data_IF_635107054975
#
_entry.id   IF_635107054975
#
_cell.length_a   1.000
_cell.length_b   1.000
_cell.length_c   1.000
_cell.angle_alpha   90.00
_cell.angle_beta   90.00
_cell.angle_gamma   90.00
#
_symmetry.space_group_name_H-M   'P 1'
#
loop_
_entity.id
_entity.type
_entity.pdbx_description
1 polymer ?
#
# COMPACT_ATOMS: atom_id res chain seq x y z
N UNK A 1 6.11 -26.79 13.74
CA UNK A 1 6.62 -26.04 12.40
C UNK A 1 6.76 -24.74 13.24
N UNK A 2 8.32 -24.33 13.13
CA UNK A 2 8.63 -22.86 13.34
C UNK A 2 8.75 -21.84 12.20
N UNK A 3 8.52 -20.32 12.76
CA UNK A 3 8.92 -20.03 11.31
C UNK A 3 10.34 -19.16 11.35
N UNK A 4 11.07 -18.92 10.26
CA UNK A 4 12.09 -19.02 10.00
C UNK A 4 12.53 -17.68 10.66
N UNK A 5 13.18 -17.46 11.29
CA UNK A 5 13.83 -16.61 12.11
C UNK A 5 15.44 -15.48 11.25
N UNK A 6 14.54 -14.66 10.98
CA UNK A 6 16.28 -13.93 9.97
C UNK A 6 16.84 -13.57 11.49
N UNK A 7 18.22 -13.12 10.76
CA UNK A 7 19.09 -12.76 12.04
C UNK A 7 18.82 -11.24 12.27
N UNK A 8 18.83 -10.74 13.06
CA UNK A 8 18.42 -9.54 14.31
C UNK A 8 19.64 -8.68 13.56
N UNK A 9 18.62 -7.72 12.89
CA UNK A 9 19.86 -6.33 12.01
C UNK A 9 18.92 -5.28 12.55
N UNK A 10 18.48 -5.34 14.08
CA UNK A 10 17.79 -4.31 14.55
C UNK A 10 18.10 -3.37 15.76
N UNK A 11 19.70 -3.16 15.89
CA UNK A 11 20.15 -2.48 16.51
C UNK A 11 20.95 -1.55 16.51
N UNK A 12 21.00 -0.75 15.50
CA UNK A 12 22.33 0.49 15.12
C UNK A 12 21.06 1.53 14.78
N UNK A 13 19.72 2.02 14.58
CA UNK A 13 19.29 3.04 13.75
C UNK A 13 18.61 3.96 14.00
N UNK A 14 17.81 3.53 15.61
CA UNK A 14 17.08 4.38 16.36
C UNK A 14 17.42 5.40 16.98
N UNK A 15 18.68 6.08 17.38
CA UNK A 15 19.38 6.70 17.69
C UNK A 15 19.40 8.20 17.03
N UNK A 16 18.93 8.28 16.13
CA UNK A 16 18.93 9.41 15.20
C UNK A 16 17.78 10.08 15.43
N UNK A 17 16.47 9.64 15.59
CA UNK A 17 15.30 10.75 15.53
C UNK A 17 14.70 11.06 16.20
N UNK A 18 15.29 11.71 17.42
CA UNK A 18 14.87 12.58 18.75
C UNK A 18 15.41 13.75 18.80
N UNK A 19 16.23 14.21 17.98
CA UNK A 19 17.24 15.67 18.39
C UNK A 19 16.57 16.79 17.92
N UNK A 20 15.29 17.00 17.31
CA UNK A 20 14.23 17.90 16.53
C UNK A 20 13.23 18.77 17.01
N UNK A 21 12.92 18.82 18.33
CA UNK A 21 11.49 18.64 18.55
C UNK A 21 11.71 19.56 19.76
N UNK A 22 12.35 20.75 20.10
CA UNK A 22 12.23 21.79 21.16
C UNK A 22 11.91 23.34 20.10
N UNK A 23 10.53 23.67 19.85
CA UNK A 23 10.16 25.09 20.27
C UNK A 23 8.81 25.33 19.94
N UNK A 24 8.44 25.72 21.02
CA UNK A 24 6.79 25.85 21.63
C UNK A 24 7.13 27.73 21.21
N UNK A 25 5.35 27.76 20.92
CA UNK A 25 4.87 29.45 20.66
C UNK A 25 3.11 29.15 21.26
N UNK A 26 3.04 29.85 22.82
CA UNK A 26 1.63 29.21 23.63
C UNK A 26 1.01 30.69 22.71
N UNK A 27 -0.14 30.12 22.07
CA UNK A 27 -1.14 31.34 22.23
C UNK A 27 -2.72 31.31 22.47
N UNK A 28 -2.91 32.20 23.46
CA UNK A 28 -4.09 32.02 24.41
C UNK A 28 -5.61 32.07 23.49
N UNK A 29 -6.34 31.33 23.96
CA UNK A 29 -7.66 31.34 23.40
C UNK A 29 -8.57 33.07 23.58
N UNK A 30 -9.27 33.65 22.54
CA UNK A 30 -9.51 35.04 22.61
C UNK A 30 -11.46 34.49 21.91
N UNK A 31 -11.86 34.51 22.97
CA UNK A 31 -13.52 34.45 23.32
C UNK A 31 -14.19 34.93 21.80
N UNK A 32 -14.70 34.22 20.90
CA UNK A 32 -15.64 34.94 19.65
C UNK A 32 -16.88 35.20 20.70
N UNK A 33 -17.54 36.02 20.12
CA UNK A 33 -18.63 36.85 20.06
C UNK A 33 -19.78 35.93 19.62
N UNK A 34 -20.80 35.69 20.18
CA UNK A 34 -22.12 34.81 19.71
C UNK A 34 -22.60 35.75 17.99
N UNK A 35 -22.80 34.98 16.85
CA UNK A 35 -23.87 35.53 15.73
C UNK A 35 -24.29 34.71 15.92
N UNK A 36 -25.95 34.65 15.71
CA UNK A 36 -26.47 33.75 14.78
C UNK A 36 -26.58 33.71 14.04
N UNK A 37 -26.54 32.66 13.59
CA UNK A 37 -26.87 32.17 11.78
C UNK A 37 -27.18 30.55 12.03
N UNK A 38 -27.86 30.77 10.76
CA UNK A 38 -28.78 29.64 10.39
C UNK A 38 -27.86 28.31 9.97
N UNK A 39 -28.17 27.48 11.03
CA UNK A 39 -26.54 26.10 10.98
C UNK A 39 -27.20 25.74 9.93
N UNK A 40 -26.31 26.00 8.75
CA UNK A 40 -25.42 25.20 7.49
C UNK A 40 -25.29 23.90 7.86
N UNK A 41 -26.05 22.61 7.66
CA UNK A 41 -26.17 21.30 7.72
C UNK A 41 -24.36 21.19 7.47
N UNK A 42 -23.58 20.62 8.45
CA UNK A 42 -22.32 20.43 8.01
C UNK A 42 -22.08 19.13 6.98
N UNK A 43 -21.41 19.39 6.12
CA UNK A 43 -20.90 18.31 5.08
C UNK A 43 -20.43 16.67 5.52
N UNK A 44 -21.80 15.83 5.32
CA UNK A 44 -21.26 14.43 5.47
C UNK A 44 -20.27 13.74 5.09
N UNK A 45 -19.66 14.11 3.51
CA UNK A 45 -19.06 13.60 2.98
C UNK A 45 -18.28 14.51 1.70
N UNK A 46 -17.37 14.33 0.47
CA UNK A 46 -16.38 15.07 -0.20
C UNK A 46 -17.89 15.38 -1.29
N UNK A 47 -17.64 16.32 -1.65
CA UNK A 47 -18.64 16.84 -3.06
C UNK A 47 -19.02 15.62 -3.29
N UNK A 48 -20.62 16.13 -4.18
CA UNK A 48 -20.78 14.98 -5.38
C UNK A 48 -19.96 14.70 -6.70
N UNK A 49 -19.98 13.60 -6.51
CA UNK A 49 -19.11 13.30 -7.93
C UNK A 49 -19.68 13.66 -9.06
N UNK A 50 -19.22 14.29 -10.16
CA UNK A 50 -19.51 14.34 -11.35
C UNK A 50 -19.49 13.37 -12.15
N UNK A 51 -20.14 12.82 -13.46
CA UNK A 51 -19.72 12.09 -14.74
C UNK A 51 -18.42 11.01 -14.42
N UNK A 52 -17.59 12.23 -15.38
CA UNK A 52 -16.16 12.03 -15.26
C UNK A 52 -15.38 11.78 -14.02
N UNK A 53 -15.80 12.02 -12.87
CA UNK A 53 -14.88 12.08 -11.62
C UNK A 53 -15.52 10.58 -11.60
N UNK A 54 -16.78 10.11 -11.47
CA UNK A 54 -17.04 8.53 -10.88
C UNK A 54 -16.50 7.67 -11.92
N UNK A 55 -16.10 8.24 -13.59
CA UNK A 55 -15.31 7.44 -14.78
C UNK A 55 -14.47 6.81 -14.39
N UNK A 56 -13.42 8.32 -13.83
CA UNK A 56 -12.02 8.00 -13.47
C UNK A 56 -11.79 6.97 -12.14
N UNK A 57 -12.83 7.56 -11.18
CA UNK A 57 -12.71 6.12 -9.87
C UNK A 57 -13.05 4.69 -10.66
N UNK A 58 -14.01 4.79 -10.98
CA UNK A 58 -14.00 3.12 -11.86
C UNK A 58 -12.95 2.56 -12.42
N UNK A 59 -11.90 3.48 -13.58
CA UNK A 59 -11.11 2.54 -14.14
C UNK A 59 -9.77 2.70 -13.16
N UNK A 60 -9.71 4.00 -12.40
CA UNK A 60 -8.44 3.71 -11.00
C UNK A 60 -8.69 2.57 -10.12
N UNK A 61 -9.21 2.03 -9.41
CA UNK A 61 -10.42 0.65 -8.65
C UNK A 61 -10.03 -0.65 -9.78
N UNK A 62 -10.15 -0.33 -10.97
CA UNK A 62 -10.25 -1.83 -11.85
C UNK A 62 -8.85 -1.71 -12.52
N UNK A 63 -7.78 -0.64 -11.98
CA UNK A 63 -6.19 -0.64 -12.53
C UNK A 63 -5.74 0.08 -13.89
N UNK A 64 -7.12 0.39 -14.53
CA UNK A 64 -6.89 1.06 -16.32
C UNK A 64 -6.24 2.51 -15.77
N UNK A 65 -5.41 2.72 -15.06
CA UNK A 65 -4.54 4.14 -14.87
C UNK A 65 -4.95 5.09 -16.07
N UNK A 66 -4.54 4.45 -17.33
CA UNK A 66 -4.48 5.56 -18.49
C UNK A 66 -5.74 6.07 -18.97
N UNK A 67 -7.12 5.71 -18.93
CA UNK A 67 -8.17 6.16 -19.02
C UNK A 67 -8.62 7.15 -17.28
N UNK A 68 -8.29 6.06 -16.41
CA UNK A 68 -8.43 7.17 -14.88
C UNK A 68 -7.49 8.65 -15.16
N UNK A 69 -6.45 8.66 -15.50
CA UNK A 69 -5.69 9.63 -15.54
C UNK A 69 -6.38 10.53 -16.34
N UNK A 70 -6.48 10.07 -18.02
CA UNK A 70 -7.68 11.12 -18.45
C UNK A 70 -8.30 11.52 -18.82
N UNK A 71 -9.89 10.93 -17.97
CA UNK A 71 -10.71 11.30 -16.71
C UNK A 71 -10.77 12.86 -16.42
N UNK A 72 -9.95 12.02 -14.81
CA UNK A 72 -9.34 13.22 -13.96
C UNK A 72 -8.37 14.39 -14.67
N UNK A 73 -7.74 14.29 -15.50
CA UNK A 73 -6.91 16.03 -16.43
C UNK A 73 -8.19 16.92 -17.13
N UNK A 74 -9.55 16.24 -17.41
CA UNK A 74 -10.41 16.78 -17.96
C UNK A 74 -11.30 17.20 -17.01
N UNK A 75 -11.24 16.48 -15.78
CA UNK A 75 -12.02 17.21 -14.57
C UNK A 75 -11.15 18.26 -13.82
N UNK A 76 -9.99 18.24 -14.20
CA UNK A 76 -8.75 19.30 -13.72
C UNK A 76 -9.03 20.23 -14.78
N UNK A 77 -8.99 19.97 -16.06
CA UNK A 77 -9.26 21.03 -16.77
C UNK A 77 -10.76 21.87 -16.76
N UNK A 78 -11.61 21.14 -16.15
CA UNK A 78 -13.13 21.89 -16.06
C UNK A 78 -12.90 23.00 -14.89
N UNK A 79 -12.45 22.50 -13.97
CA UNK A 79 -12.31 22.77 -12.61
C UNK A 79 -11.03 23.20 -12.03
N UNK A 80 -10.00 24.43 -13.05
CA UNK A 80 -8.35 24.65 -12.34
C UNK A 80 -7.98 24.44 -10.85
N UNK A 81 -9.23 25.39 -10.03
CA UNK A 81 -9.07 25.43 -8.82
C UNK A 81 -9.97 24.94 -8.13
N UNK A 82 -10.20 23.70 -7.74
CA UNK A 82 -10.86 22.77 -7.25
C UNK A 82 -9.62 21.56 -6.93
N UNK A 83 -9.23 22.24 -5.24
CA UNK A 83 -8.28 21.04 -5.15
C UNK A 83 -8.61 19.73 -5.19
N UNK A 84 -10.31 19.15 -5.31
CA UNK A 84 -10.46 17.82 -5.23
C UNK A 84 -9.72 17.25 -6.51
N UNK A 85 -10.81 17.94 -7.95
CA UNK A 85 -9.57 17.84 -8.99
C UNK A 85 -8.28 17.45 -8.89
N UNK A 86 -7.35 18.37 -8.39
CA UNK A 86 -5.85 17.89 -8.36
C UNK A 86 -5.51 17.18 -7.23
N UNK A 87 -6.11 16.53 -6.46
CA UNK A 87 -6.10 15.06 -5.63
C UNK A 87 -6.29 13.71 -6.31
N UNK A 88 -7.46 13.97 -7.18
CA UNK A 88 -7.74 12.70 -7.17
C UNK A 88 -6.53 12.73 -8.89
N UNK A 89 -6.61 13.14 -9.68
CA UNK A 89 -5.15 13.30 -10.62
C UNK A 89 -4.03 12.82 -9.90
N UNK A 90 -3.16 13.31 -8.93
CA UNK A 90 -2.23 12.71 -8.23
C UNK A 90 -2.47 11.65 -7.85
N UNK A 91 -3.27 10.97 -7.18
CA UNK A 91 -3.65 9.79 -6.50
C UNK A 91 -3.48 9.00 -7.75
N UNK A 92 -4.16 9.37 -8.99
CA UNK A 92 -4.22 8.56 -10.27
C UNK A 92 -2.86 7.91 -11.11
N UNK A 93 -2.20 9.31 -10.97
CA UNK A 93 -0.91 9.27 -11.38
C UNK A 93 0.40 8.54 -10.91
N UNK A 94 0.04 8.97 -8.97
CA UNK A 94 1.14 8.53 -8.13
C UNK A 94 0.67 6.69 -7.87
N UNK A 95 -0.72 6.32 -8.26
CA UNK A 95 -0.96 4.66 -8.15
C UNK A 95 -0.58 4.29 -9.51
N UNK A 96 -0.68 4.93 -9.99
CA UNK A 96 0.21 4.50 -11.79
C UNK A 96 1.50 3.82 -11.63
N UNK A 97 2.25 5.01 -10.91
CA UNK A 97 3.42 4.60 -10.95
C UNK A 97 3.70 3.84 -10.04
N UNK A 98 3.27 3.44 -8.80
CA UNK A 98 3.78 2.43 -8.27
C UNK A 98 2.93 0.94 -8.59
N UNK A 99 2.09 0.90 -8.94
CA UNK A 99 1.36 0.06 -9.99
C UNK A 99 3.15 -0.54 -10.79
N UNK A 100 3.47 0.23 -11.75
CA UNK A 100 4.26 -0.18 -12.85
C UNK A 100 5.82 -0.40 -12.42
N UNK A 101 6.25 -0.22 -10.76
CA UNK A 101 7.37 -0.59 -10.24
C UNK A 101 6.71 -1.81 -9.43
N UNK A 102 5.48 -2.59 -9.46
CA UNK A 102 5.21 -3.34 -8.45
C UNK A 102 4.65 -3.21 -6.71
N UNK A 103 4.95 -1.97 -6.65
CA UNK A 103 5.03 -1.58 -5.30
C UNK A 103 2.77 -1.48 -4.75
N UNK A 104 2.16 -1.87 -5.52
CA UNK A 104 0.77 -2.21 -5.04
C UNK A 104 0.67 -3.88 -4.15
N UNK A 105 1.22 -4.68 -4.30
CA UNK A 105 1.22 -5.78 -3.66
C UNK A 105 1.47 -5.80 -2.20
N UNK A 106 0.27 -5.50 -2.05
CA UNK A 106 0.59 -5.46 -0.49
C UNK A 106 1.50 -6.84 0.55
N UNK A 107 1.72 -7.60 -0.42
CA UNK A 107 2.60 -8.79 0.61
C UNK A 107 3.56 -7.93 0.74
N UNK A 108 4.11 -6.89 -0.21
CA UNK A 108 5.41 -6.21 0.52
C UNK A 108 5.20 -5.43 1.69
N UNK A 109 4.04 -5.36 2.12
CA UNK A 109 3.64 -4.42 3.62
C UNK A 109 3.54 -5.27 4.75
N UNK A 110 3.42 -6.80 4.18
CA UNK A 110 2.90 -8.06 5.43
C UNK A 110 3.35 -7.93 6.47
N UNK A 111 5.01 -7.49 6.56
CA UNK A 111 5.87 -7.14 7.43
C UNK A 111 6.74 -5.80 7.32
N UNK A 112 7.91 -5.97 8.71
CA UNK A 112 8.33 -4.35 8.41
C UNK A 112 9.35 -4.64 7.23
N UNK A 113 9.51 -5.48 6.74
CA UNK A 113 10.84 -5.90 5.55
C UNK A 113 10.51 -4.33 4.69
N UNK A 114 9.57 -4.00 4.45
CA UNK A 114 9.93 -2.90 3.29
C UNK A 114 10.30 -1.69 3.79
N UNK A 115 10.85 -1.47 5.44
CA UNK A 115 11.41 -0.36 5.40
C UNK A 115 12.87 -0.38 5.45
N UNK A 116 13.63 -1.59 4.69
CA UNK A 116 14.74 -1.93 4.59
C UNK A 116 14.89 -2.05 3.08
N UNK A 117 14.04 -1.63 2.49
CA UNK A 117 14.00 -1.96 0.82
C UNK A 117 14.05 -0.43 0.30
N UNK A 118 15.50 -0.52 -0.67
CA UNK A 118 15.57 0.05 -1.92
C UNK A 118 14.55 1.37 -2.16
N UNK A 119 14.70 2.55 -2.73
CA UNK A 119 13.93 3.45 -3.27
C UNK A 119 13.45 2.64 -4.31
N UNK A 120 11.90 2.78 -5.03
CA UNK A 120 11.57 2.37 -6.13
C UNK A 120 11.98 3.34 -7.11
N UNK A 121 12.20 2.55 -8.16
CA UNK A 121 12.49 3.47 -9.62
C UNK A 121 11.64 4.13 -10.27
N UNK A 122 11.15 5.06 -9.71
CA UNK A 122 10.19 6.39 -10.27
C UNK A 122 10.42 7.20 -11.63
N UNK A 123 10.18 6.93 -12.23
CA UNK A 123 9.99 8.02 -13.58
C UNK A 123 10.72 9.53 -13.06
N UNK A 124 11.26 10.35 -13.68
CA UNK A 124 11.93 11.44 -12.96
C UNK A 124 10.74 12.67 -13.68
N UNK A 125 9.91 12.59 -14.56
CA UNK A 125 8.93 13.33 -14.80
C UNK A 125 7.83 13.32 -14.49
N UNK A 126 7.45 11.43 -14.28
CA UNK A 126 6.01 11.54 -13.13
C UNK A 126 6.45 11.80 -12.02
N UNK A 127 7.91 11.41 -11.47
CA UNK A 127 8.04 12.44 -9.91
C UNK A 127 8.28 13.46 -9.70
N UNK A 128 8.00 14.41 -10.91
CA UNK A 128 7.98 15.81 -10.94
C UNK A 128 6.45 16.26 -11.15
N UNK A 129 6.03 15.71 -11.72
CA UNK A 129 4.63 15.80 -12.01
C UNK A 129 3.87 15.43 -10.82
N UNK A 130 3.96 14.60 -10.27
CA UNK A 130 3.33 13.80 -8.66
C UNK A 130 3.51 15.44 -8.08
N UNK A 131 4.47 15.79 -7.66
CA UNK A 131 5.21 16.83 -6.83
C UNK A 131 3.87 18.42 -7.14
N UNK A 132 4.10 18.79 -8.39
CA UNK A 132 4.01 19.52 -8.76
C UNK A 132 2.35 19.52 -8.64
N UNK A 133 1.77 18.44 -9.26
CA UNK A 133 0.26 17.98 -8.78
C UNK A 133 -0.19 17.97 -6.68
N UNK A 134 0.47 17.79 -6.09
CA UNK A 134 0.74 17.80 -4.47
C UNK A 134 1.06 19.25 -4.07
N UNK A 135 1.59 20.28 -4.48
CA UNK A 135 1.94 21.82 -4.34
C UNK A 135 0.78 22.23 -4.61
N UNK A 136 -0.02 22.06 -5.79
CA UNK A 136 -0.79 22.21 -6.70
C UNK A 136 -1.91 22.30 -5.22
N UNK A 137 -2.72 21.31 -5.06
CA UNK A 137 -3.61 20.63 -4.26
C UNK A 137 -3.70 21.41 -2.77
N UNK A 138 -2.39 21.45 -2.56
CA UNK A 138 -2.41 22.16 -1.19
C UNK A 138 -2.14 23.80 -0.97
N UNK A 139 -1.61 24.46 -1.81
CA UNK A 139 -1.83 25.99 -2.64
C UNK A 139 -3.72 25.96 -2.58
N UNK A 140 -4.02 25.16 -3.18
CA UNK A 140 -5.95 25.93 -3.34
C UNK A 140 -6.30 25.28 -2.09
N UNK A 141 -6.13 24.30 -1.77
CA UNK A 141 -6.99 23.92 0.21
C UNK A 141 -6.63 25.21 0.76
N UNK A 142 -5.54 25.49 1.02
CA UNK A 142 -4.90 26.76 1.72
C UNK A 142 -5.25 28.23 1.63
N UNK A 143 -5.75 28.23 -0.15
CA UNK A 143 -6.14 29.28 -0.36
C UNK A 143 -7.47 29.68 0.14
N UNK A 144 -8.26 28.53 0.16
CA UNK A 144 -9.83 28.28 0.94
C UNK A 144 -9.55 28.22 2.29
N UNK A 145 -8.97 27.77 3.11
CA UNK A 145 -8.34 28.21 4.03
C UNK A 145 -8.01 29.35 5.14
N UNK A 146 -7.27 29.97 4.22
CA UNK A 146 -7.14 31.55 4.23
C UNK A 146 -8.41 32.73 4.53
N UNK A 147 -9.97 31.93 3.89
CA UNK A 147 -11.21 32.62 3.47
C UNK A 147 -12.00 32.12 4.65
N UNK A 148 -11.68 30.47 4.63
CA UNK A 148 -12.58 29.86 6.03
C UNK A 148 -11.59 29.08 6.48
N UNK A 149 -11.15 29.20 7.77
CA UNK A 149 -10.42 27.81 8.51
C UNK A 149 -11.08 27.20 8.45
N UNK A 150 -12.42 27.19 8.85
CA UNK A 150 -13.55 25.81 9.23
C UNK A 150 -14.10 25.37 8.17
N UNK A 151 -13.34 25.45 6.89
CA UNK A 151 -14.05 24.70 5.84
C UNK A 151 -13.79 23.38 5.64
N UNK A 152 -14.57 22.63 6.17
CA UNK A 152 -14.94 20.57 6.18
C UNK A 152 -13.91 20.58 4.73
N UNK A 153 -14.26 21.15 3.67
CA UNK A 153 -14.06 20.46 2.47
C UNK A 153 -12.15 20.56 2.14
N UNK A 154 -11.61 21.78 2.64
CA UNK A 154 -10.47 22.56 2.46
C UNK A 154 -9.50 21.72 3.11
N UNK A 155 -10.39 21.54 4.15
CA UNK A 155 -9.26 20.44 5.53
C UNK A 155 -9.50 19.02 5.23
N UNK A 156 -10.28 19.00 4.91
CA UNK A 156 -10.72 16.70 4.20
C UNK A 156 -9.49 16.46 2.91
N UNK A 157 -9.39 17.40 1.97
CA UNK A 157 -8.84 17.21 0.79
C UNK A 157 -7.07 17.52 1.16
N UNK A 158 -6.83 18.87 1.75
CA UNK A 158 -5.43 18.91 2.23
C UNK A 158 -5.11 18.04 2.85
N UNK A 159 -5.50 17.51 3.81
CA UNK A 159 -5.17 15.99 4.86
C UNK A 159 -5.33 15.27 3.77
N UNK A 160 -6.02 14.42 2.87
CA UNK A 160 -5.80 13.04 1.98
C UNK A 160 -4.12 13.77 1.09
N UNK A 161 -4.13 15.34 0.53
CA UNK A 161 -3.23 15.82 -0.43
C UNK A 161 -1.60 15.67 0.74
N UNK A 162 -2.08 15.94 1.86
CA UNK A 162 -1.04 15.71 2.76
C UNK A 162 -0.44 14.46 3.07
N UNK A 163 -1.24 13.26 2.97
CA UNK A 163 -1.68 11.85 3.42
C UNK A 163 -0.64 10.86 2.04
N UNK A 164 -0.92 11.22 1.06
CA UNK A 164 0.16 11.05 -0.32
C UNK A 164 1.31 11.42 0.04
N UNK A 165 1.19 12.76 0.04
CA UNK A 165 2.63 13.70 0.02
C UNK A 165 3.67 12.54 0.93
N UNK A 166 2.82 12.26 2.75
CA UNK A 166 3.50 11.24 3.30
C UNK A 166 4.23 10.04 2.82
N UNK A 167 3.11 9.55 1.96
CA UNK A 167 3.42 7.90 1.51
C UNK A 167 4.24 8.22 0.66
N UNK A 168 4.44 9.08 -0.37
CA UNK A 168 5.69 9.61 -1.64
C UNK A 168 6.61 9.22 -0.89
N UNK A 169 6.99 10.24 0.07
CA UNK A 169 8.14 11.14 1.13
C UNK A 169 8.84 9.75 1.10
N UNK A 170 7.76 9.06 1.65
CA UNK A 170 8.12 7.57 2.66
C UNK A 170 8.81 6.42 1.62
N UNK A 171 8.13 6.13 0.76
CA UNK A 171 8.23 5.45 -0.40
C UNK A 171 9.15 5.41 -1.68
N UNK A 172 9.18 6.54 -1.50
CA UNK A 172 9.89 6.91 -2.84
C UNK A 172 11.47 7.70 -3.02
N UNK A 173 11.16 8.99 -1.64
CA UNK A 173 12.49 9.72 -1.27
C UNK A 173 13.21 9.37 -0.27
N UNK A 174 12.27 7.99 0.74
CA UNK A 174 13.04 7.36 1.98
C UNK A 174 13.50 8.44 3.18
N UNK A 175 12.24 9.83 2.36
CA UNK A 175 12.71 11.10 3.51
C UNK A 175 11.55 10.88 5.03
N UNK A 176 12.19 10.17 5.62
CA UNK A 176 11.15 10.01 6.84
C UNK A 176 10.58 10.81 7.78
N UNK A 177 11.66 12.10 8.49
CA UNK A 177 11.05 12.94 8.71
C UNK A 177 10.07 14.05 8.69
N UNK A 178 10.12 14.30 6.83
CA UNK A 178 8.91 15.12 5.81
C UNK A 178 7.88 14.01 5.67
N UNK A 179 7.95 12.74 6.14
CA UNK A 179 6.71 11.96 5.64
C UNK A 179 6.02 12.08 6.96
N UNK A 180 6.82 11.90 8.42
CA UNK A 180 6.06 11.75 9.21
C UNK A 180 5.60 13.45 9.61
N UNK A 181 6.10 14.10 9.28
CA UNK A 181 4.98 15.74 9.40
C UNK A 181 4.22 15.87 8.58
N UNK A 182 4.52 15.51 7.37
CA UNK A 182 2.99 15.52 6.52
C UNK A 182 1.86 14.59 6.95
N UNK A 183 2.18 13.15 7.77
CA UNK A 183 1.56 12.46 8.04
C UNK A 183 0.86 12.90 9.28
N UNK A 184 1.22 13.51 10.23
CA UNK A 184 0.84 14.55 11.36
C UNK A 184 0.17 15.54 11.10
N UNK A 185 0.27 16.11 9.87
CA UNK A 185 -1.02 17.17 9.32
C UNK A 185 -1.82 17.09 9.19
N UNK A 186 -1.59 15.65 8.06
CA UNK A 186 -2.78 14.88 7.42
C UNK A 186 -4.17 14.37 8.70
N UNK A 187 -3.01 13.41 9.65
CA UNK A 187 -3.90 13.92 11.09
C UNK A 187 -4.63 14.85 11.56
N UNK A 188 -3.98 15.69 11.99
CA UNK A 188 -5.07 16.79 12.69
C UNK A 188 -5.50 17.67 11.61
N UNK A 189 -6.07 17.77 10.61
CA UNK A 189 -7.13 17.63 9.65
C UNK A 189 -7.71 17.12 9.49
N UNK A 190 -8.27 15.87 9.43
CA UNK A 190 -8.99 14.60 9.66
C UNK A 190 -9.82 14.87 10.69
N UNK A 191 -9.00 15.17 11.58
CA UNK A 191 -9.46 15.32 13.44
C UNK A 191 -10.47 16.38 13.46
N UNK A 192 -9.93 17.28 12.56
CA UNK A 192 -10.74 18.80 12.84
C UNK A 192 -12.03 18.63 11.80
N UNK A 193 -11.86 17.79 10.76
CA UNK A 193 -12.89 17.44 10.16
C UNK A 193 -13.93 16.73 11.17
N UNK A 194 -13.63 15.66 11.62
CA UNK A 194 -14.31 14.96 12.52
C UNK A 194 -14.94 15.80 13.54
N UNK A 195 -14.30 16.73 14.08
CA UNK A 195 -15.10 17.59 15.10
C UNK A 195 -15.55 18.70 14.24
N UNK A 196 -15.47 19.03 13.14
CA UNK A 196 -16.94 19.97 12.33
C UNK A 196 -18.12 19.45 11.88
N UNK A 197 -17.54 18.07 11.46
CA UNK A 197 -18.62 16.99 11.10
C UNK A 197 -18.55 15.91 10.73
N UNK A 198 -19.24 15.81 12.58
CA UNK A 198 -18.54 14.18 13.00
C UNK A 198 -19.11 12.80 12.50
N UNK A 199 -20.26 13.40 11.19
CA UNK A 199 -20.55 12.12 10.33
C UNK A 199 -19.54 12.09 9.16
N UNK A 200 -18.90 12.55 8.88
CA UNK A 200 -17.91 12.87 7.91
C UNK A 200 -16.76 11.38 7.92
N UNK A 201 -18.04 10.31 7.68
CA UNK A 201 -16.94 8.89 7.39
C UNK A 201 -15.26 8.61 6.86
N UNK A 202 -15.37 9.38 5.77
CA UNK A 202 -14.66 9.35 4.93
C UNK A 202 -12.98 10.16 5.45
N UNK A 203 -13.49 10.94 6.45
CA UNK A 203 -11.94 11.47 7.03
C UNK A 203 -11.80 10.04 8.10
N UNK A 204 -12.40 8.86 8.20
CA UNK A 204 -11.97 8.15 9.22
C UNK A 204 -11.05 7.23 8.67
N UNK A 205 -11.18 7.05 7.19
CA UNK A 205 -9.60 6.11 6.36
C UNK A 205 -8.54 6.49 6.56
N UNK A 206 -8.04 8.09 6.85
CA UNK A 206 -6.68 8.21 6.91
C UNK A 206 -6.57 8.13 8.40
N UNK A 207 -7.37 8.71 9.50
CA UNK A 207 -6.91 8.35 10.91
C UNK A 207 -6.80 6.97 11.31
N UNK A 208 -7.92 5.66 10.22
CA UNK A 208 -7.70 4.37 10.58
C UNK A 208 -6.03 4.22 10.31
N UNK A 209 -5.39 4.48 9.38
CA UNK A 209 -4.43 4.58 9.12
C UNK A 209 -3.54 4.89 9.66
N UNK A 210 -3.75 6.02 10.21
CA UNK A 210 -2.52 7.01 11.34
C UNK A 210 -2.54 6.01 12.48
N UNK A 211 -3.80 5.59 12.84
CA UNK A 211 -3.82 4.95 14.25
C UNK A 211 -3.39 3.70 14.58
N UNK A 212 -3.60 3.28 13.66
CA UNK A 212 -2.98 2.16 13.23
C UNK A 212 -1.42 1.58 13.24
N UNK A 213 -0.97 2.44 12.16
CA UNK A 213 0.39 2.49 11.96
C UNK A 213 1.33 3.00 13.04
N UNK A 214 1.22 3.87 13.53
CA UNK A 214 1.36 4.47 15.33
C UNK A 214 1.16 3.54 15.92
N UNK A 215 0.07 2.91 16.09
CA UNK A 215 -0.12 1.97 17.31
C UNK A 215 0.87 0.99 16.93
N UNK A 216 1.59 0.60 15.84
CA UNK A 216 2.31 -0.59 15.30
C UNK A 216 3.62 -0.39 15.94
N UNK A 217 4.40 0.87 15.82
CA UNK A 217 5.41 1.25 16.44
C UNK A 217 5.89 0.68 17.45
N UNK A 218 7.39 0.14 17.45
CA UNK A 218 8.21 -0.29 18.68
C UNK A 218 7.76 0.26 19.73
N UNK A 219 8.02 0.16 21.21
CA UNK A 219 7.36 0.82 22.54
C UNK A 219 8.50 1.73 22.71
N UNK A 220 9.69 1.69 22.51
CA UNK A 220 10.38 2.70 22.85
C UNK A 220 10.39 4.09 22.19
N UNK A 221 9.60 3.98 20.76
CA UNK A 221 9.36 4.97 20.15
C UNK A 221 7.89 5.68 20.37
N UNK A 222 6.92 4.75 20.69
CA UNK A 222 5.70 5.10 21.19
C UNK A 222 5.89 5.75 22.46
N UNK A 223 7.02 5.04 23.43
CA UNK A 223 7.02 6.36 24.78
C UNK A 223 7.59 7.61 24.54
N UNK A 224 8.36 7.84 23.54
CA UNK A 224 8.75 9.27 23.10
C UNK A 224 7.73 10.06 22.62
N UNK A 225 6.85 9.23 21.91
CA UNK A 225 5.83 10.30 21.19
C UNK A 225 4.37 10.18 21.89
N UNK A 226 4.40 9.62 23.10
CA UNK A 226 3.78 9.63 24.49
C UNK A 226 3.68 11.66 24.77
N UNK A 227 4.87 11.64 25.08
CA UNK A 227 5.35 13.14 25.59
C UNK A 227 4.76 14.08 24.65
N UNK A 228 4.21 13.60 23.12
CA UNK A 228 3.87 14.81 22.57
C UNK A 228 2.53 14.56 21.99
N UNK A 229 1.81 14.05 23.10
CA UNK A 229 0.17 13.51 22.81
C UNK A 229 -0.31 12.80 21.76
N UNK A 230 0.61 11.72 20.94
CA UNK A 230 -0.19 11.16 19.81
C UNK A 230 -0.51 10.11 20.19
N UNK A 231 -2.12 9.85 19.92
CA UNK A 231 -2.61 9.22 20.52
C UNK A 231 -2.30 8.13 19.27
N UNK A 232 -2.44 6.48 19.63
CA UNK A 232 -1.87 5.22 19.09
C UNK A 232 -2.98 4.13 19.54
N UNK A 233 -3.34 3.44 18.76
CA UNK A 233 -4.46 2.41 19.16
C UNK A 233 -4.69 1.65 17.65
N UNK A 234 -3.83 0.27 17.60
CA UNK A 234 -4.52 -0.15 16.61
C UNK A 234 -6.00 -0.47 16.77
N UNK A 235 -6.31 -1.07 17.57
CA UNK A 235 -8.04 -1.41 17.76
C UNK A 235 -8.61 -0.06 17.47
N UNK A 236 -8.78 0.88 17.81
CA UNK A 236 -9.00 2.27 17.24
C UNK A 236 -8.71 2.48 15.58
N UNK A 237 -7.82 2.06 15.06
CA UNK A 237 -7.74 2.34 13.45
C UNK A 237 -8.30 1.29 12.62
N UNK A 238 -8.04 0.14 12.98
CA UNK A 238 -9.14 -0.90 12.56
C UNK A 238 -10.93 -0.71 12.63
N UNK A 239 -10.95 0.00 13.78
CA UNK A 239 -12.68 0.33 13.72
C UNK A 239 -12.99 1.79 13.06
N UNK A 240 -12.14 2.67 12.92
CA UNK A 240 -12.44 3.75 11.65
C UNK A 240 -12.53 3.06 10.64
N UNK A 241 -11.38 2.14 10.34
CA UNK A 241 -11.63 1.69 8.74
C UNK A 241 -12.88 0.72 8.80
N UNK A 242 -13.21 -0.10 9.53
CA UNK A 242 -14.92 -0.67 9.38
C UNK A 242 -15.85 0.19 9.36
N UNK A 243 -15.77 1.71 10.10
CA UNK A 243 -16.80 2.21 9.70
C UNK A 243 -16.54 3.21 8.65
N UNK A 244 -15.41 3.78 8.08
CA UNK A 244 -15.46 4.16 6.50
C UNK A 244 -15.86 3.37 5.29
N UNK A 245 -15.09 2.19 5.66
CA UNK A 245 -15.79 1.29 4.47
C UNK A 245 -16.91 0.75 4.28
N UNK A 246 -18.18 0.69 5.32
CA UNK A 246 -19.21 1.06 5.58
C UNK A 246 -20.12 1.57 5.35
N UNK A 247 -19.77 3.20 5.56
CA UNK A 247 -20.63 4.51 4.76
C UNK A 247 -20.30 3.90 3.64
N UNK A 248 -19.87 3.38 2.30
CA UNK A 248 -20.15 3.39 1.02
C UNK A 248 -19.81 4.66 0.50
N UNK A 249 -18.83 5.96 1.32
CA UNK A 249 -17.95 6.65 0.78
C UNK A 249 -17.06 6.99 -0.33
N UNK A 250 -16.65 8.41 -0.84
CA UNK A 250 -15.33 7.78 -1.82
C UNK A 250 -14.46 6.85 -1.30
N UNK A 251 -14.11 6.76 0.24
CA UNK A 251 -12.74 6.01 0.54
C UNK A 251 -13.17 5.25 1.10
N UNK A 252 -13.79 4.39 0.53
CA UNK A 252 -15.02 3.00 1.08
C UNK A 252 -14.24 1.73 0.29
N UNK A 253 -13.39 2.07 -0.99
CA UNK A 253 -12.88 0.89 -1.37
C UNK A 253 -11.12 1.31 -0.60
N UNK A 254 -10.62 1.89 -0.81
CA UNK A 254 -9.18 1.96 0.04
C UNK A 254 -9.16 2.17 1.48
N UNK A 255 -10.23 2.22 2.72
CA UNK A 255 -10.92 1.67 3.46
C UNK A 255 -10.47 0.24 3.59
N UNK A 256 -11.19 -0.35 2.69
CA UNK A 256 -11.48 -2.01 2.68
C UNK A 256 -9.54 -2.82 2.60
N UNK A 257 -9.25 -2.13 1.50
CA UNK A 257 -7.91 -1.84 1.25
C UNK A 257 -6.65 -2.05 2.47
N UNK A 258 -6.78 -1.40 3.35
CA UNK A 258 -6.24 -0.95 4.31
C UNK A 258 -6.52 -1.72 5.47
N UNK A 259 -7.81 -1.96 5.25
CA UNK A 259 -8.38 -3.41 6.31
C UNK A 259 -7.62 -4.44 6.23
N UNK A 260 -7.72 -4.90 4.77
CA UNK A 260 -7.05 -6.53 4.19
C UNK A 260 -5.71 -6.43 4.54
N UNK A 261 -5.08 -5.54 4.32
CA UNK A 261 -3.45 -5.54 5.33
C UNK A 261 -3.35 -5.62 6.26
N UNK A 262 -4.16 -4.31 7.42
CA UNK A 262 -3.82 -4.42 9.09
C UNK A 262 -4.11 -5.79 9.38
N UNK A 263 -5.57 -6.63 8.93
CA UNK A 263 -6.13 -8.07 9.50
C UNK A 263 -5.09 -9.26 9.25
N UNK A 264 -4.44 -8.91 8.04
CA UNK A 264 -3.35 -10.07 7.52
C UNK A 264 -2.32 -9.44 8.70
N UNK A 265 -1.86 -8.33 9.17
CA UNK A 265 -1.22 -8.58 9.97
C UNK A 265 -1.18 -8.64 11.34
N UNK A 266 -2.50 -8.58 11.23
CA UNK A 266 -3.30 -9.04 13.51
C UNK A 266 -3.63 -10.69 12.73
N UNK A 267 -3.09 -11.17 12.03
CA UNK A 267 -3.74 -12.61 11.47
C UNK A 267 -5.00 -13.02 11.36
N UNK A 268 -6.46 -12.09 11.25
CA UNK A 268 -7.61 -12.09 11.56
C UNK A 268 -8.02 -12.51 10.10
N UNK A 269 -7.44 -13.44 9.41
CA UNK A 269 -7.57 -13.78 7.78
C UNK A 269 -8.87 -14.06 7.14
N UNK A 270 -9.94 -14.50 7.70
CA UNK A 270 -11.35 -14.43 7.65
C UNK A 270 -11.78 -13.16 7.12
N UNK A 271 -11.45 -12.46 8.20
CA UNK A 271 -11.74 -10.99 7.89
C UNK A 271 -11.25 -10.05 7.03
N UNK A 272 -10.03 -10.25 6.71
CA UNK A 272 -9.25 -10.06 6.22
C UNK A 272 -9.84 -10.30 4.58
N UNK A 273 -10.46 -11.59 4.29
CA UNK A 273 -10.59 -12.21 2.99
C UNK A 273 -12.54 -11.91 2.94
N UNK A 274 -13.26 -11.45 3.65
CA UNK A 274 -13.91 -11.12 3.85
C UNK A 274 -14.31 -9.35 3.01
N UNK A 275 -13.23 -8.99 3.49
CA UNK A 275 -12.86 -7.27 3.25
C UNK A 275 -12.76 -7.05 1.60
N UNK A 276 -11.52 -7.96 1.38
CA UNK A 276 -11.19 -8.31 0.19
C UNK A 276 -12.00 -9.31 -1.46
N UNK A 277 -13.24 -10.12 -0.51
CA UNK A 277 -14.18 -10.51 -1.63
C UNK A 277 -15.25 -9.18 -1.42
N UNK A 278 -15.73 -8.19 -1.05
CA UNK A 278 -16.13 -7.43 -1.54
C UNK A 278 -15.51 -6.50 -2.98
N UNK A 279 -14.09 -6.29 -2.49
CA UNK A 279 -13.43 -5.41 -3.28
C UNK A 279 -13.55 -5.87 -5.30
N UNK A 280 -13.57 -7.82 -4.71
CA UNK A 280 -13.11 -8.25 -6.04
C UNK A 280 -14.81 -8.20 -6.97
N UNK A 281 -15.87 -8.81 -6.07
CA UNK A 281 -17.11 -8.39 -6.51
C UNK A 281 -17.46 -6.64 -7.23
N UNK A 282 -16.68 -5.91 -6.49
CA UNK A 282 -16.84 -4.78 -6.68
C UNK A 282 -16.61 -4.34 -8.45
N UNK A 283 -15.22 -4.78 -8.05
CA UNK A 283 -13.72 -4.09 -9.31
C UNK A 283 -13.05 -5.23 -9.69
N UNK A 284 -13.70 -6.57 -10.39
CA UNK A 284 -13.46 -8.30 -10.86
C UNK A 284 -12.54 -7.78 -12.07
N UNK A 285 -12.10 -6.85 -12.73
CA UNK A 285 -10.86 -6.25 -12.84
C UNK A 285 -9.32 -6.28 -12.52
N UNK A 286 -9.66 -6.04 -11.04
CA UNK A 286 -8.31 -5.50 -10.32
C UNK A 286 -8.06 -7.14 -9.83
N UNK A 287 -6.89 -7.44 -10.88
CA UNK A 287 -6.00 -8.33 -10.52
C UNK A 287 -5.17 -8.35 -8.91
N UNK A 288 -5.54 -7.72 -8.61
CA UNK A 288 -4.62 -7.26 -7.25
C UNK A 288 -5.25 -7.96 -6.27
N UNK A 289 -6.38 -7.49 -6.23
CA UNK A 289 -7.37 -7.55 -4.66
C UNK A 289 -7.90 -9.34 -5.37
N UNK A 290 -7.76 -10.19 -6.39
CA UNK A 290 -7.87 -11.45 -6.70
C UNK A 290 -6.53 -12.30 -6.47
N UNK A 291 -5.19 -11.94 -6.19
CA UNK A 291 -3.92 -11.92 -5.77
C UNK A 291 -3.91 -11.87 -4.32
N UNK A 292 -4.48 -10.73 -3.95
CA UNK A 292 -4.35 -10.70 -2.47
C UNK A 292 -5.01 -12.31 -2.00
N UNK A 293 -6.52 -12.00 -2.26
CA UNK A 293 -7.40 -13.65 -1.82
C UNK A 293 -6.28 -14.28 -1.85
N UNK A 294 -5.82 -14.64 -2.76
CA UNK A 294 -4.56 -15.90 -2.79
C UNK A 294 -3.54 -15.89 -1.63
N UNK A 295 -3.00 -13.99 -1.53
CA UNK A 295 -2.02 -14.20 -0.62
C UNK A 295 -2.76 -14.48 0.99
N UNK A 296 -4.05 -14.36 1.11
CA UNK A 296 -4.38 -14.61 2.29
C UNK A 296 -4.70 -16.19 2.89
N UNK A 297 -5.45 -16.57 1.79
CA UNK A 297 -5.35 -18.16 1.85
C UNK A 297 -4.06 -18.67 2.25
N UNK A 298 -3.12 -18.28 1.42
CA UNK A 298 -1.94 -19.18 1.33
C UNK A 298 -0.94 -18.96 2.89
N UNK A 299 -1.09 -17.35 3.82
CA UNK A 299 -1.09 -17.15 4.52
C UNK A 299 -1.87 -17.78 5.63
N UNK A 300 -3.03 -18.10 6.16
CA UNK A 300 -4.14 -18.42 6.80
C UNK A 300 -3.78 -19.94 6.59
N UNK A 301 -3.07 -20.66 5.89
CA UNK A 301 -2.64 -22.30 5.67
C UNK A 301 -3.37 -22.79 5.04
N UNK A 302 -4.55 -22.21 4.33
CA UNK A 302 -5.26 -22.68 3.08
C UNK A 302 -4.68 -22.68 2.40
N UNK A 303 -3.70 -24.12 1.94
CA UNK A 303 -3.16 -24.38 0.96
C UNK A 303 -3.66 -24.66 0.03
N UNK A 304 -4.19 -25.59 -0.21
CA UNK A 304 -4.97 -25.76 -1.68
C UNK A 304 -6.21 -25.03 -2.05
N UNK A 305 -6.23 -24.31 -1.11
CA UNK A 305 -7.53 -23.33 -1.96
C UNK A 305 -7.00 -21.92 -2.25
N UNK A 306 -5.59 -21.61 -1.63
CA UNK A 306 -4.48 -20.86 -2.34
C UNK A 306 -4.20 -21.25 -3.15
N UNK A 307 -3.62 -22.38 -3.91
CA UNK A 307 -3.34 -22.95 -5.15
C UNK A 307 -4.46 -22.71 -6.31
N UNK A 308 -5.30 -23.13 -5.87
CA UNK A 308 -6.87 -22.39 -6.53
C UNK A 308 -6.90 -21.31 -7.15
N UNK A 309 -6.72 -20.36 -6.40
CA UNK A 309 -7.14 -19.09 -6.08
C UNK A 309 -6.02 -18.21 -7.16
N UNK A 310 -4.51 -18.58 -6.97
CA UNK A 310 -3.30 -18.37 -7.77
C UNK A 310 -3.32 -18.84 -9.08
N UNK A 311 -4.11 -20.02 -9.14
CA UNK A 311 -4.26 -20.64 -10.86
C UNK A 311 -5.38 -19.60 -11.68
N UNK A 312 -6.27 -19.72 -10.84
CA UNK A 312 -7.58 -18.63 -11.58
C UNK A 312 -6.50 -17.27 -11.37
N UNK A 313 -6.21 -16.58 -10.68
CA UNK A 313 -5.63 -15.59 -11.13
C UNK A 313 -4.70 -15.76 -12.60
N UNK A 314 -3.95 -16.41 -12.51
CA UNK A 314 -2.92 -16.56 -13.51
C UNK A 314 -4.03 -16.99 -14.84
N UNK A 315 -4.62 -18.18 -14.93
CA UNK A 315 -5.70 -18.41 -16.09
C UNK A 315 -6.38 -16.80 -16.35
N UNK A 316 -7.21 -16.10 -15.81
CA UNK A 316 -7.61 -14.95 -15.66
C UNK A 316 -6.95 -14.06 -16.71
N UNK A 317 -5.85 -13.86 -16.33
CA UNK A 317 -4.65 -12.73 -16.58
C UNK A 317 -4.07 -12.81 -17.75
N UNK A 318 -3.82 -14.91 -18.25
CA UNK A 318 -3.52 -15.11 -19.56
C UNK A 318 -4.70 -15.50 -21.04
N UNK A 319 -5.83 -15.06 -20.46
CA UNK A 319 -7.32 -14.67 -21.53
C UNK A 319 -6.82 -13.36 -22.02
N UNK A 320 -5.94 -12.16 -21.59
CA UNK A 320 -5.30 -11.30 -22.13
C UNK A 320 -6.69 -9.97 -22.16
N UNK A 321 -8.22 -10.05 -21.56
CA UNK A 321 -9.34 -8.81 -21.84
C UNK A 321 -9.71 -8.58 -20.75
N UNK A 322 -9.45 -9.36 -19.27
CA UNK A 322 -10.00 -9.31 -18.30
C UNK A 322 -9.52 -8.30 -17.86
N UNK A 323 -7.94 -8.00 -16.88
CA UNK A 323 -7.00 -7.25 -16.34
C UNK A 323 -5.79 -6.51 -17.15
N UNK A 324 -6.10 -5.37 -16.78
CA UNK A 324 -5.32 -4.66 -17.40
C UNK A 324 -3.69 -4.90 -16.81
N UNK A 325 -2.88 -4.83 -18.03
CA UNK A 325 -1.14 -5.05 -17.73
C UNK A 325 -0.95 -5.75 -16.11
N UNK A 326 -1.49 -7.25 -15.81
CA UNK A 326 -1.60 -7.83 -14.79
C UNK A 326 -0.09 -8.20 -14.77
N UNK A 327 0.88 -8.12 -13.39
CA UNK A 327 1.97 -8.71 -12.86
C UNK A 327 1.80 -10.10 -12.77
N UNK A 328 1.69 -10.50 -13.46
CA UNK A 328 1.78 -12.22 -13.53
C UNK A 328 2.66 -13.44 -12.41
N UNK A 329 3.58 -12.60 -13.09
CA UNK A 329 4.76 -13.26 -11.92
C UNK A 329 4.84 -12.82 -10.62
N UNK A 330 4.13 -12.21 -9.82
CA UNK A 330 3.60 -12.53 -8.60
C UNK A 330 3.04 -13.23 -8.20
N UNK A 331 1.69 -13.67 -9.11
CA UNK A 331 0.88 -15.11 -8.77
C UNK A 331 1.31 -16.70 -9.22
N UNK A 332 2.47 -16.19 -9.93
CA UNK A 332 3.44 -17.25 -10.46
C UNK A 332 4.51 -17.59 -9.43
N UNK A 333 4.94 -16.82 -8.62
CA UNK A 333 5.80 -16.84 -7.48
C UNK A 333 4.95 -17.26 -6.38
N UNK A 334 3.86 -16.56 -5.91
CA UNK A 334 2.63 -17.22 -4.72
C UNK A 334 2.13 -18.06 -4.84
N UNK A 335 2.27 -18.99 -6.08
CA UNK A 335 1.83 -19.98 -6.75
C UNK A 335 2.79 -21.34 -5.98
N UNK A 336 4.42 -20.86 -6.33
CA UNK A 336 5.11 -21.47 -5.71
C UNK A 336 5.62 -21.83 -4.53
N UNK A 337 5.41 -20.74 -3.93
CA UNK A 337 5.24 -20.58 -2.05
C UNK A 337 3.78 -21.59 -1.75
N UNK A 338 2.92 -21.71 -2.35
CA UNK A 338 1.66 -22.45 -1.56
C UNK A 338 2.06 -24.16 -2.54
N UNK A 339 2.09 -24.22 -3.51
CA UNK A 339 2.77 -25.86 -3.66
C UNK A 339 3.81 -26.16 -3.13
N UNK A 340 5.04 -25.53 -2.67
CA UNK A 340 6.26 -25.64 -1.98
C UNK A 340 5.74 -26.33 -0.35
N UNK A 341 5.17 -25.11 0.26
CA UNK A 341 4.05 -25.55 1.37
C UNK A 341 3.27 -26.67 1.47
N UNK A 342 2.73 -27.18 0.29
CA UNK A 342 2.02 -28.66 0.23
C UNK A 342 3.01 -29.88 0.02
N UNK A 343 4.22 -29.66 -0.16
CA UNK A 343 5.39 -30.91 -0.90
C UNK A 343 5.04 -30.90 -2.10
N UNK A 344 4.41 -30.31 -3.15
CA UNK A 344 4.00 -30.44 -4.32
C UNK A 344 5.46 -29.72 -4.79
N UNK A 345 6.72 -30.24 -4.54
CA UNK A 345 8.17 -29.40 -5.29
C UNK A 345 8.29 -29.53 -6.53
N UNK A 346 7.62 -30.66 -7.66
CA UNK A 346 7.60 -30.18 -8.90
C UNK A 346 6.94 -29.53 -9.58
N UNK A 347 5.50 -29.57 -8.74
CA UNK A 347 4.35 -27.78 -9.42
C UNK A 347 5.19 -26.55 -8.79
N UNK A 348 5.75 -26.47 -7.62
CA UNK A 348 6.27 -25.20 -7.09
C UNK A 348 7.84 -25.44 -8.30
N UNK A 349 8.29 -25.98 -8.37
CA UNK A 349 9.60 -25.51 -9.60
C UNK A 349 8.94 -25.31 -10.72
N UNK A 350 7.98 -25.85 -11.06
CA UNK A 350 7.13 -24.91 -12.30
C UNK A 350 6.65 -23.67 -12.38
N UNK A 351 6.10 -23.53 -11.09
CA UNK A 351 5.52 -22.39 -11.01
C UNK A 351 6.87 -21.21 -10.81
N UNK A 352 7.54 -21.62 -10.31
CA UNK A 352 8.56 -20.68 -10.22
C UNK A 352 9.29 -19.88 -11.35
N UNK A 353 9.47 -21.43 -12.31
CA UNK A 353 10.27 -21.09 -13.77
C UNK A 353 9.39 -19.69 -14.65
N UNK A 354 8.24 -20.27 -14.16
CA UNK A 354 7.41 -19.19 -14.79
C UNK A 354 6.98 -18.08 -14.48
N UNK A 355 7.80 -17.31 -13.49
CA UNK A 355 7.68 -16.17 -13.15
C UNK A 355 8.82 -15.47 -14.15
N UNK A 356 10.32 -16.39 -14.74
CA UNK A 356 11.30 -15.51 -15.62
C UNK A 356 10.02 -15.13 -17.09
N UNK A 357 9.10 -16.38 -17.14
CA UNK A 357 8.55 -15.94 -18.69
C UNK A 357 7.54 -14.51 -18.95
N UNK A 358 7.36 -13.22 -17.65
CA UNK A 358 7.10 -12.16 -17.72
C UNK A 358 7.75 -11.26 -18.02
N UNK A 359 7.73 -10.46 -19.14
CA UNK A 359 8.54 -9.05 -19.23
C UNK A 359 8.14 -8.11 -18.45
N UNK A 360 7.59 -8.10 -17.59
CA UNK A 360 7.49 -7.20 -16.54
C UNK A 360 7.93 -7.70 -14.90
N UNK A 361 8.93 -8.97 -15.07
CA UNK A 361 9.24 -9.51 -13.53
C UNK A 361 10.33 -8.74 -13.44
N UNK A 362 10.67 -7.92 -12.33
CA UNK A 362 11.93 -7.58 -11.68
C UNK A 362 13.22 -8.38 -11.27
N UNK A 363 13.84 -8.33 -11.50
CA UNK A 363 15.29 -8.88 -11.62
C UNK A 363 15.61 -9.33 -10.01
N UNK A 364 14.46 -8.89 -9.09
CA UNK A 364 15.03 -9.82 -7.66
C UNK A 364 14.08 -10.74 -7.57
N UNK A 365 13.08 -10.59 -8.28
CA UNK A 365 11.82 -11.53 -8.14
C UNK A 365 12.40 -12.54 -8.84
N UNK A 366 13.06 -12.73 -10.23
CA UNK A 366 13.52 -13.43 -11.04
C UNK A 366 14.45 -13.85 -10.39
N UNK A 367 15.33 -13.73 -9.50
CA UNK A 367 16.65 -14.20 -8.89
C UNK A 367 15.81 -15.06 -7.66
N UNK A 368 14.88 -14.66 -6.71
CA UNK A 368 14.54 -15.64 -5.82
C UNK A 368 13.54 -16.39 -6.59
N UNK A 369 12.98 -16.25 -7.37
CA UNK A 369 12.34 -17.48 -8.60
C UNK A 369 12.89 -18.69 -8.85
N UNK A 370 14.53 -18.52 -9.27
CA UNK A 370 15.73 -19.32 -9.90
C UNK A 370 16.37 -19.92 -8.50
N UNK A 371 16.46 -19.28 -7.12
CA UNK A 371 16.65 -20.07 -6.41
C UNK A 371 16.38 -21.07 -5.21
N UNK A 372 14.68 -20.78 -5.72
CA UNK A 372 13.60 -21.27 -4.82
C UNK A 372 13.16 -22.70 -6.05
N UNK A 373 13.26 -22.72 -7.15
CA UNK A 373 13.17 -23.61 -8.10
C UNK A 373 14.47 -24.42 -7.98
N UNK A 374 16.23 -23.79 -7.55
CA UNK A 374 16.90 -24.90 -7.44
C UNK A 374 16.64 -25.38 -6.25
N UNK A 375 16.52 -25.02 -4.91
CA UNK A 375 15.69 -25.71 -4.08
C UNK A 375 14.68 -27.19 -4.36
N UNK A 376 13.92 -26.87 -5.09
CA UNK A 376 12.97 -27.52 -5.28
C UNK A 376 13.52 -28.73 -6.01
N UNK A 377 14.24 -28.50 -7.18
CA UNK A 377 14.95 -29.45 -7.69
C UNK A 377 15.82 -30.35 -6.79
N UNK A 378 16.53 -29.64 -6.13
CA UNK A 378 17.64 -30.79 -4.85
C UNK A 378 16.74 -31.71 -4.01
N UNK A 379 15.03 -30.89 -3.70
CA UNK A 379 14.31 -32.16 -2.93
C UNK A 379 13.61 -33.27 -3.84
N UNK A 380 13.97 -32.58 -5.45
CA UNK A 380 13.10 -34.03 -6.00
C UNK A 380 14.40 -34.52 -6.76
N UNK A 381 15.93 -34.49 -6.24
CA UNK A 381 17.42 -35.07 -6.56
C UNK A 381 17.21 -34.77 -7.55
N UNK A 382 17.06 -33.82 -8.57
CA UNK A 382 17.28 -33.55 -10.02
C UNK A 382 18.72 -32.68 -10.05
N UNK A 383 19.91 -32.84 -9.47
CA UNK A 383 20.67 -31.89 -8.94
C UNK A 383 21.27 -31.07 -10.03
N UNK A 384 21.27 -31.57 -11.46
CA UNK A 384 21.75 -31.18 -12.70
C UNK A 384 21.10 -29.94 -12.88
N UNK A 385 19.71 -29.83 -12.66
CA UNK A 385 18.53 -28.66 -12.65
C UNK A 385 18.85 -27.61 -11.59
N UNK A 386 19.07 -27.83 -10.59
CA UNK A 386 19.23 -26.97 -8.70
C UNK A 386 20.61 -26.13 -9.74
N UNK A 387 21.72 -27.31 -9.50
CA UNK A 387 23.00 -26.47 -10.13
C UNK A 387 22.60 -25.14 -11.24
N UNK A 388 22.03 -26.08 -12.23
CA UNK A 388 21.98 -24.56 -13.28
C UNK A 388 20.88 -23.30 -12.61
N UNK A 389 20.05 -23.60 -11.87
CA UNK A 389 19.42 -22.58 -11.10
C UNK A 389 20.18 -21.41 -10.10
N UNK A 390 21.50 -22.35 -9.58
CA UNK A 390 22.14 -21.33 -8.63
C UNK A 390 22.86 -21.06 -9.19
N UNK A 391 23.29 -21.29 -10.77
CA UNK A 391 23.97 -20.68 -11.46
C UNK A 391 23.68 -19.33 -11.61
N UNK A 392 22.70 -19.44 -12.35
CA UNK A 392 21.68 -17.90 -13.29
C UNK A 392 21.75 -17.53 -11.99
N UNK A 393 21.73 -17.74 -10.80
CA UNK A 393 21.18 -16.50 -9.46
C UNK A 393 22.19 -16.06 -9.11
N UNK A 394 23.62 -16.63 -9.69
CA UNK A 394 24.89 -16.08 -9.13
C UNK A 394 25.41 -15.21 -10.28
N UNK A 395 25.15 -15.89 -11.40
CA UNK A 395 25.47 -14.99 -12.61
C UNK A 395 24.78 -13.50 -13.24
N UNK A 396 23.59 -13.61 -12.88
CA UNK A 396 22.35 -12.53 -12.17
C UNK A 396 23.29 -11.47 -11.18
N UNK A 397 23.84 -11.45 -10.32
CA UNK A 397 23.97 -10.79 -9.36
C UNK A 397 25.39 -11.35 -8.27
N UNK A 398 25.95 -11.11 -8.62
CA UNK A 398 27.18 -12.28 -7.73
C UNK A 398 27.30 -11.86 -6.42
N UNK A 399 26.73 -10.48 -6.21
CA UNK A 399 27.02 -9.91 -4.72
C UNK A 399 25.13 -9.86 -3.97
N UNK A 400 24.56 -10.38 -3.99
CA UNK A 400 23.03 -10.11 -3.50
C UNK A 400 23.21 -11.80 -2.71
N UNK A 401 22.50 -11.14 -1.55
CA UNK A 401 22.03 -12.73 -0.31
C UNK A 401 21.34 -13.53 -1.16
N UNK A 402 20.59 -13.99 -2.21
CA UNK A 402 20.64 -15.05 -2.80
C UNK A 402 21.58 -15.59 -3.58
N UNK A 403 22.67 -15.01 -3.98
CA UNK A 403 23.77 -15.37 -4.84
C UNK A 403 24.82 -16.22 -3.57
N UNK A 404 24.72 -15.63 -2.52
CA UNK A 404 25.49 -16.15 -1.33
C UNK A 404 24.94 -17.56 -1.17
N UNK A 405 23.15 -17.60 -1.13
CA UNK A 405 22.75 -18.90 -0.56
C UNK A 405 22.67 -20.00 -1.49
N UNK A 406 22.88 -19.71 -2.86
CA UNK A 406 23.23 -20.18 -4.10
C UNK A 406 24.72 -20.69 -3.81
N UNK A 407 25.47 -20.40 -3.65
CA UNK A 407 27.11 -20.46 -2.97
C UNK A 407 27.07 -21.86 -2.61
N UNK A 408 25.96 -21.60 -1.35
CA UNK A 408 25.97 -22.91 -0.04
C UNK A 408 25.67 -24.10 -1.04
N UNK A 409 24.27 -23.77 -1.70
CA UNK A 409 23.62 -25.03 -1.76
C UNK A 409 23.74 -25.53 -3.44
N UNK A 410 25.36 -24.96 -3.97
CA UNK A 410 26.15 -25.78 -5.37
C UNK A 410 27.03 -26.27 -4.50
N UNK A 411 27.66 -25.99 -3.03
CA UNK A 411 28.47 -27.55 -2.61
C UNK A 411 27.59 -28.30 -1.41
N UNK A 412 26.46 -27.86 -0.96
CA UNK A 412 26.11 -28.98 -0.21
C UNK A 412 24.29 -28.64 -0.45
N UNK A 413 23.86 -29.64 -1.27
CA UNK A 413 22.37 -29.69 -1.84
C UNK A 413 21.10 -28.93 -0.60
N UNK A 414 20.15 -27.80 -1.48
CA UNK A 414 19.73 -27.90 -0.26
C UNK A 414 18.49 -29.41 0.33
N UNK A 415 18.33 -28.91 1.87
CA UNK A 415 17.48 -30.19 1.91
C UNK A 415 16.03 -29.57 2.97
N UNK A 416 15.32 -29.97 2.95
CA UNK A 416 13.85 -29.63 3.94
C UNK A 416 14.53 -29.54 5.13
N UNK A 417 14.20 -28.52 6.23
CA UNK A 417 14.94 -28.68 7.38
C UNK A 417 13.45 -29.02 8.13
#
# INVERSE_FOLDING_TARGET
MRPYSFPDVGRCWIAGCLAGLLVFGWVAPTLASDASDAKSVAPSGPPPQDALTRSGFEHYYDLDFETAISDFEKVLKAHPDDPFAANHLVSAVFYCELYRVGALDTSLYATNSFLAKKKFPFDAKVSAQIKELMERGLALSEQRLALDPQDVQALYVRGLTRGLRAEYLALVDKAWFAALRNALGARRDHEEVLRLAPDYADAKTVLGVHYYVAGSLPWTVKAAASLVGLGWSRKKGIQYLYDAANAGGETSADARIALALFLRREHRFDEALAAVRILIAAHPRNYLYALEEANLLKDAGRGPEAVAAYRKVLATGRQGNVYYHPHLEMAAFGLGEALRGQNDFAGAAGAYESVRQASTADSDLVESANLAAGEMYDLLQQRDLAVKKYQAVITANASSPSAETARRHLKEPYRNP
#
